data_IF_153359017919
#
_entry.id   IF_153359017919
#
_cell.length_a   1.000
_cell.length_b   1.000
_cell.length_c   1.000
_cell.angle_alpha   90.00
_cell.angle_beta   90.00
_cell.angle_gamma   90.00
#
_symmetry.space_group_name_H-M   'P 1'
#
loop_
_entity.id
_entity.type
_entity.pdbx_description
1 polymer ?
#
# COMPACT_ATOMS: atom_id res chain seq x y z
N UNK A 1 -14.63 13.14 10.90
CA UNK A 1 -14.34 14.13 11.76
C UNK A 1 -13.19 14.60 11.64
N UNK A 2 -13.19 16.23 11.35
CA UNK A 2 -12.47 17.11 11.42
C UNK A 2 -11.62 17.25 12.76
N UNK A 3 -10.20 16.99 12.50
CA UNK A 3 -9.34 17.01 13.58
C UNK A 3 -9.73 17.94 14.09
N UNK A 4 -9.96 17.87 15.83
CA UNK A 4 -10.03 19.51 16.10
C UNK A 4 -9.06 20.27 16.50
N UNK A 5 -9.18 21.55 16.07
CA UNK A 5 -7.73 22.20 16.51
C UNK A 5 -7.88 23.06 18.03
N UNK A 6 -8.65 22.70 18.73
CA UNK A 6 -9.00 23.28 20.53
C UNK A 6 -8.50 22.57 21.51
N UNK A 7 -7.33 21.24 21.49
CA UNK A 7 -6.71 21.65 22.60
C UNK A 7 -5.61 22.34 23.28
N UNK A 8 -5.60 23.03 23.65
CA UNK A 8 -4.19 23.87 24.01
C UNK A 8 -3.24 22.72 24.68
N UNK A 9 -1.59 23.04 24.40
CA UNK A 9 -0.89 22.78 25.58
C UNK A 9 -0.41 21.77 26.01
N UNK A 10 -0.11 20.71 25.79
CA UNK A 10 1.27 20.07 26.25
C UNK A 10 1.94 19.22 25.90
N UNK A 11 0.73 18.16 25.10
CA UNK A 11 1.26 16.98 24.21
C UNK A 11 2.03 17.11 22.87
N UNK A 12 3.10 16.47 22.78
CA UNK A 12 3.45 17.05 21.33
C UNK A 12 2.33 15.95 20.71
N UNK A 13 2.01 15.86 20.00
CA UNK A 13 0.97 14.81 19.15
C UNK A 13 1.57 13.80 17.99
N UNK A 14 1.33 12.55 17.96
CA UNK A 14 2.14 12.09 17.59
C UNK A 14 1.64 11.27 16.35
N UNK A 15 2.24 11.44 14.99
CA UNK A 15 1.52 10.69 14.13
C UNK A 15 2.45 9.59 13.39
N UNK A 16 1.74 8.53 13.14
CA UNK A 16 3.14 7.15 12.18
C UNK A 16 2.27 7.31 10.71
N UNK A 17 3.11 7.72 10.24
CA UNK A 17 3.05 6.95 8.70
C UNK A 17 3.77 6.17 8.20
N UNK A 18 2.77 4.91 7.89
CA UNK A 18 3.38 3.62 7.17
C UNK A 18 2.33 3.65 6.39
N UNK A 19 3.28 1.82 5.49
CA UNK A 19 2.32 1.40 4.58
C UNK A 19 3.54 1.48 3.00
N UNK A 20 3.40 0.55 2.53
CA UNK A 20 4.03 -0.45 1.24
C UNK A 20 4.33 1.50 0.32
N UNK A 21 3.33 2.10 0.19
CA UNK A 21 3.65 3.50 -0.41
C UNK A 21 3.40 4.47 0.11
N UNK A 22 4.26 4.42 1.77
CA UNK A 22 4.44 5.64 2.48
C UNK A 22 5.47 7.14 1.87
N UNK A 23 6.62 6.53 1.79
CA UNK A 23 7.48 7.12 1.50
C UNK A 23 8.07 7.12 -0.33
N UNK A 24 7.28 6.55 -0.59
CA UNK A 24 7.09 6.07 -2.39
C UNK A 24 6.32 7.66 -3.40
N UNK A 25 6.97 7.92 -3.92
CA UNK A 25 5.55 8.87 -5.38
C UNK A 25 5.54 7.71 -6.38
N UNK A 26 4.06 7.29 -6.09
CA UNK A 26 3.63 6.35 -7.28
C UNK A 26 3.00 6.62 -8.39
N UNK A 27 3.68 6.21 -9.82
CA UNK A 27 3.02 6.87 -10.99
C UNK A 27 2.91 5.78 -11.64
N UNK A 28 1.67 6.15 -12.49
CA UNK A 28 0.71 5.21 -13.39
C UNK A 28 1.87 4.63 -14.71
N UNK A 29 2.25 3.51 -14.74
CA UNK A 29 2.74 3.00 -16.48
C UNK A 29 2.58 4.31 -17.56
N UNK A 30 3.53 4.36 -18.46
CA UNK A 30 3.59 5.70 -19.29
C UNK A 30 3.62 6.91 -18.90
N UNK A 31 3.64 7.14 -17.27
CA UNK A 31 3.81 8.46 -16.96
C UNK A 31 5.10 9.30 -17.63
N UNK A 32 4.54 10.52 -17.58
CA UNK A 32 5.84 11.50 -17.93
C UNK A 32 6.91 11.19 -17.03
N UNK A 33 7.97 12.28 -16.91
CA UNK A 33 8.71 11.81 -16.21
C UNK A 33 8.84 13.39 -15.16
N UNK A 34 8.96 13.42 -13.86
CA UNK A 34 8.43 14.45 -13.29
C UNK A 34 9.35 15.42 -13.06
N UNK A 35 9.23 17.06 -13.14
CA UNK A 35 9.46 17.93 -13.58
C UNK A 35 10.52 18.46 -12.23
N UNK A 36 9.73 18.12 -11.57
CA UNK A 36 10.32 18.36 -9.82
C UNK A 36 10.34 17.38 -8.92
N UNK A 37 10.91 17.69 -7.73
CA UNK A 37 11.52 16.09 -6.85
C UNK A 37 10.10 15.42 -6.50
N UNK A 38 9.42 14.65 -6.70
CA UNK A 38 8.42 14.46 -6.12
C UNK A 38 8.25 14.11 -5.13
N UNK A 39 6.72 14.15 -4.31
CA UNK A 39 6.43 14.72 -2.74
C UNK A 39 5.47 13.60 -2.38
N UNK A 40 6.41 12.54 -1.71
CA UNK A 40 5.81 11.43 -0.71
C UNK A 40 4.31 11.73 -0.18
N UNK A 41 3.69 10.79 0.09
CA UNK A 41 2.99 11.17 1.31
C UNK A 41 3.66 11.33 2.50
N UNK A 42 4.26 10.63 2.95
CA UNK A 42 5.29 11.14 4.17
C UNK A 42 5.72 12.72 4.05
N UNK A 43 7.08 12.45 2.78
CA UNK A 43 7.02 14.15 2.55
C UNK A 43 5.69 15.00 2.97
N UNK A 44 4.97 15.03 2.11
CA UNK A 44 3.59 16.11 2.37
C UNK A 44 2.94 16.13 3.49
N UNK A 45 2.68 15.28 4.45
CA UNK A 45 2.84 15.33 5.58
C UNK A 45 3.69 16.26 6.76
N UNK A 46 4.80 15.67 6.50
CA UNK A 46 5.54 16.52 6.94
C UNK A 46 6.17 17.72 7.14
N UNK A 47 5.86 18.54 5.49
CA UNK A 47 6.25 19.24 4.56
C UNK A 47 4.62 20.29 5.61
N UNK A 48 3.29 19.57 5.72
CA UNK A 48 2.50 20.21 6.02
C UNK A 48 2.28 20.81 7.87
N UNK A 49 3.11 19.54 8.72
CA UNK A 49 2.94 20.06 9.90
C UNK A 49 3.96 20.30 10.42
N UNK A 50 5.34 20.37 10.06
CA UNK A 50 6.34 21.13 10.39
C UNK A 50 6.82 20.32 11.41
N UNK A 51 7.23 21.33 12.34
CA UNK A 51 7.51 20.74 13.41
C UNK A 51 6.52 20.83 14.98
N UNK A 52 4.69 21.24 14.60
CA UNK A 52 4.30 21.39 16.02
C UNK A 52 3.81 20.25 15.79
N UNK A 53 3.80 18.60 15.37
CA UNK A 53 3.56 17.19 14.84
C UNK A 53 4.62 16.59 15.35
N UNK A 54 4.84 15.71 15.80
CA UNK A 54 6.05 14.83 15.50
C UNK A 54 5.21 13.38 14.89
N UNK A 55 5.92 13.21 13.29
CA UNK A 55 5.78 12.34 12.40
C UNK A 55 6.96 11.17 12.02
N UNK A 56 6.10 10.00 12.55
CA UNK A 56 6.98 9.25 13.02
C UNK A 56 6.76 8.09 12.12
N UNK A 57 7.67 7.50 11.24
CA UNK A 57 7.73 6.60 9.46
C UNK A 57 8.28 5.30 10.25
N UNK A 58 7.82 4.59 9.76
CA UNK A 58 8.49 2.44 9.86
C UNK A 58 8.55 2.14 8.20
N UNK A 59 9.82 1.81 8.06
CA UNK A 59 9.69 1.37 6.71
C UNK A 59 8.84 0.29 6.66
N UNK A 60 7.59 -0.15 5.60
CA UNK A 60 7.30 -1.00 5.14
C UNK A 60 7.82 -2.61 4.98
N UNK A 61 7.55 -3.38 5.85
CA UNK A 61 8.23 -4.78 5.59
C UNK A 61 6.96 -5.64 4.60
N UNK A 62 7.37 -5.71 3.34
CA UNK A 62 6.30 -6.96 2.98
C UNK A 62 6.42 -8.32 3.35
N UNK A 63 5.82 -8.90 3.44
CA UNK A 63 5.61 -10.31 3.64
C UNK A 63 4.81 -11.03 2.49
N UNK A 64 5.05 -11.97 1.80
CA UNK A 64 4.87 -13.14 0.33
C UNK A 64 4.44 -13.61 1.36
N UNK A 65 2.92 -14.22 1.08
CA UNK A 65 2.77 -15.37 1.93
C UNK A 65 2.86 -15.50 3.94
N UNK A 66 3.21 -14.42 4.38
CA UNK A 66 3.63 -14.60 5.87
C UNK A 66 5.03 -14.39 5.96
N UNK A 67 5.85 -14.43 5.29
CA UNK A 67 7.25 -13.91 5.07
C UNK A 67 7.50 -12.51 4.76
N UNK A 68 8.61 -11.87 5.86
CA UNK A 68 9.34 -11.11 5.88
C UNK A 68 10.59 -10.99 6.43
N UNK A 69 10.93 -9.50 5.75
CA UNK A 69 13.07 -9.71 5.67
C UNK A 69 13.05 -9.76 7.06
N UNK A 70 13.93 -10.46 7.64
CA UNK A 70 14.57 -10.51 9.16
C UNK A 70 14.76 -8.72 9.93
N UNK A 71 13.71 -8.36 10.46
CA UNK A 71 13.69 -7.32 11.23
C UNK A 71 15.16 -6.80 12.19
N UNK A 72 16.04 -6.06 11.62
CA UNK A 72 17.27 -5.65 12.76
C UNK A 72 17.24 -5.98 14.07
N UNK A 73 16.09 -5.63 14.60
CA UNK A 73 15.60 -6.08 15.92
C UNK A 73 15.66 -7.57 16.61
N UNK A 74 16.21 -8.62 15.33
CA UNK A 74 16.23 -9.33 15.66
C UNK A 74 18.28 -9.72 15.23
N UNK A 75 18.77 -8.95 15.25
CA UNK A 75 19.96 -8.84 14.46
C UNK A 75 20.46 -8.05 15.00
N UNK A 76 20.75 -8.45 16.50
CA UNK A 76 21.27 -7.16 17.45
C UNK A 76 22.96 -6.26 17.06
N UNK A 77 23.54 -6.58 16.14
CA UNK A 77 24.76 -6.47 15.40
C UNK A 77 24.82 -6.60 13.97
N UNK A 78 23.84 -6.41 13.76
CA UNK A 78 23.34 -6.71 11.87
C UNK A 78 24.11 -7.51 12.06
N UNK A 79 24.73 -7.51 10.51
CA UNK A 79 24.81 -9.44 9.95
C UNK A 79 26.72 -8.81 9.21
N UNK A 80 27.94 -9.41 10.00
CA UNK A 80 29.30 -8.99 8.87
C UNK A 80 29.03 -9.67 7.35
N UNK A 81 29.08 -8.89 6.56
CA UNK A 81 29.26 -9.28 4.86
C UNK A 81 30.73 -9.05 4.55
N UNK A 82 30.53 -9.83 3.68
CA UNK A 82 32.30 -10.33 3.17
C UNK A 82 31.79 -10.67 1.78
N UNK A 83 31.77 -9.81 0.77
CA UNK A 83 32.00 -9.48 -0.44
C UNK A 83 32.79 -10.26 -1.08
N UNK A 84 32.71 -11.21 -2.46
CA UNK A 84 34.13 -11.45 -2.84
C UNK A 84 33.90 -11.35 -4.19
N UNK A 85 34.88 -10.90 -5.07
CA UNK A 85 34.83 -10.46 -6.64
C UNK A 85 34.94 -11.64 -7.47
N UNK A 86 34.54 -12.79 -7.04
CA UNK A 86 34.25 -14.20 -7.91
C UNK A 86 32.91 -15.37 -7.12
N UNK A 87 32.63 -16.11 -7.75
CA UNK A 87 31.69 -16.76 -7.15
C UNK A 87 31.96 -18.09 -5.96
N UNK A 88 33.40 -18.16 -5.77
CA UNK A 88 33.66 -19.39 -4.53
C UNK A 88 34.29 -18.81 -3.88
N UNK A 89 34.13 -17.60 -3.40
CA UNK A 89 34.65 -16.87 -1.95
C UNK A 89 36.38 -17.33 -1.71
N UNK A 90 36.74 -16.87 -2.75
CA UNK A 90 38.43 -17.29 -3.48
C UNK A 90 38.72 -15.40 -2.89
N UNK A 91 40.17 -15.35 -2.29
CA UNK A 91 41.38 -13.77 -2.07
C UNK A 91 40.44 -13.56 -1.27
N UNK A 92 40.61 -12.11 -1.02
CA UNK A 92 40.33 -11.05 0.19
C UNK A 92 39.12 -10.50 -0.17
N UNK A 93 37.85 -10.99 0.99
CA UNK A 93 36.96 -10.03 0.57
C UNK A 93 36.61 -8.41 1.54
N UNK A 94 35.72 -7.43 0.12
CA UNK A 94 35.42 -6.45 1.01
C UNK A 94 34.61 -6.65 2.19
N UNK A 95 34.81 -5.72 3.01
CA UNK A 95 33.78 -6.53 4.88
C UNK A 95 32.88 -4.95 4.87
N UNK A 96 31.60 -5.11 5.59
CA UNK A 96 30.85 -4.34 5.82
C UNK A 96 30.12 -5.02 6.19
N UNK A 97 29.21 -4.02 7.63
CA UNK A 97 28.02 -4.81 8.32
C UNK A 97 26.34 -4.31 7.91
N UNK A 98 26.05 -5.25 7.27
CA UNK A 98 24.64 -4.90 6.73
C UNK A 98 23.81 -5.34 7.69
N UNK A 99 22.53 -4.43 7.61
CA UNK A 99 21.46 -4.23 8.59
C UNK A 99 20.30 -5.92 8.42
N UNK A 100 20.51 -6.50 7.15
CA UNK A 100 19.84 -7.99 7.15
C UNK A 100 20.14 -8.30 4.98
N UNK A 101 19.37 -9.10 4.79
CA UNK A 101 20.23 -9.53 4.21
C UNK A 101 18.41 -9.53 2.66
N UNK A 102 19.39 -8.15 2.13
CA UNK A 102 17.69 -7.75 1.06
C UNK A 102 19.34 -7.29 -0.35
N UNK A 103 19.60 -8.14 -0.59
CA UNK A 103 20.95 -7.64 -1.83
C UNK A 103 19.91 -7.63 -3.15
N UNK A 104 19.74 -6.59 -3.84
CA UNK A 104 19.13 -6.03 -5.14
C UNK A 104 20.21 -5.00 -5.93
N UNK A 105 21.22 -5.27 -6.37
CA UNK A 105 21.43 -4.02 -6.86
C UNK A 105 21.20 -3.41 -7.81
N UNK A 106 20.80 -3.60 -9.10
CA UNK A 106 19.84 -3.38 -10.35
C UNK A 106 18.98 -2.28 -9.55
N UNK A 107 18.27 -2.38 -8.45
CA UNK A 107 16.84 -2.00 -7.80
C UNK A 107 17.41 -0.77 -6.57
N UNK A 108 18.51 -0.57 -6.56
CA UNK A 108 19.16 0.02 -5.40
C UNK A 108 19.91 1.47 -6.02
N UNK A 109 20.12 2.30 -5.32
CA UNK A 109 21.39 3.26 -5.56
C UNK A 109 22.40 2.70 -6.04
N UNK A 110 23.69 2.93 -7.02
CA UNK A 110 24.60 2.31 -7.20
C UNK A 110 25.97 2.65 -6.10
N UNK A 111 25.98 1.71 -5.35
CA UNK A 111 26.95 1.46 -4.73
C UNK A 111 28.61 1.61 -4.90
N UNK A 112 29.80 1.72 -5.01
CA UNK A 112 31.23 1.63 -5.50
C UNK A 112 31.78 0.55 -4.59
N UNK A 113 31.33 0.18 -3.25
CA UNK A 113 31.82 -0.72 -2.38
C UNK A 113 31.82 -2.65 -3.11
N UNK A 114 30.50 -2.20 -3.76
CA UNK A 114 29.95 -3.84 -4.30
C UNK A 114 30.99 -3.92 -5.41
N UNK A 115 31.39 -5.64 -5.36
CA UNK A 115 31.84 -6.30 -6.14
C UNK A 115 30.83 -6.25 -7.77
N UNK A 116 31.28 -6.41 -9.03
CA UNK A 116 30.21 -6.51 -10.22
C UNK A 116 29.71 -8.10 -10.16
N UNK A 117 29.15 -8.69 -10.59
CA UNK A 117 28.92 -9.82 -11.07
C UNK A 117 29.92 -10.48 -11.88
N UNK A 118 30.17 -11.51 -11.80
CA UNK A 118 29.83 -12.44 -11.44
C UNK A 118 30.70 -12.02 -9.68
N UNK A 119 30.00 -12.66 -8.42
CA UNK A 119 30.15 -12.54 -7.07
C UNK A 119 29.80 -13.55 -6.09
N UNK A 120 30.12 -13.49 -5.25
CA UNK A 120 29.41 -13.81 -3.86
C UNK A 120 29.90 -13.66 -2.66
N UNK A 121 28.79 -13.61 -1.64
CA UNK A 121 28.38 -13.14 -0.10
C UNK A 121 28.29 -14.34 0.70
N UNK A 122 29.04 -13.86 1.84
CA UNK A 122 28.88 -14.55 3.26
C UNK A 122 28.47 -13.43 4.11
N UNK A 123 27.51 -13.56 4.62
CA UNK A 123 27.01 -13.20 6.03
C UNK A 123 26.65 -13.96 7.07
N UNK A 124 27.47 -13.32 8.25
CA UNK A 124 27.60 -14.16 9.67
C UNK A 124 27.01 -13.32 10.79
N UNK A 125 26.73 -13.81 11.62
CA UNK A 125 25.99 -12.83 12.56
C UNK A 125 24.82 -13.65 13.47
N UNK A 126 24.57 -12.79 14.28
CA UNK A 126 23.78 -13.17 15.69
C UNK A 126 22.23 -13.16 15.12
N UNK A 127 21.01 -14.26 15.30
CA UNK A 127 19.61 -13.99 15.08
C UNK A 127 19.13 -14.37 16.70
N UNK A 128 18.26 -13.09 17.00
CA UNK A 128 17.12 -13.56 18.26
C UNK A 128 16.03 -13.80 18.11
N UNK A 129 15.41 -14.41 17.86
CA UNK A 129 13.95 -14.99 18.08
C UNK A 129 13.27 -13.97 19.08
N UNK A 130 11.73 -13.39 19.05
CA UNK A 130 11.15 -13.12 20.08
C UNK A 130 10.07 -14.01 20.19
N UNK A 131 10.00 -15.09 19.42
CA UNK A 131 9.07 -16.06 19.89
C UNK A 131 9.32 -17.59 19.88
N UNK A 132 9.14 -18.80 20.78
CA UNK A 132 9.60 -19.88 20.58
C UNK A 132 8.78 -20.53 19.53
N UNK A 133 8.76 -21.52 18.68
CA UNK A 133 8.37 -22.52 17.51
C UNK A 133 8.92 -22.76 16.61
N UNK A 134 8.26 -22.76 15.76
CA UNK A 134 8.61 -23.39 14.48
C UNK A 134 8.81 -21.75 13.24
N UNK A 135 9.80 -21.57 12.75
CA UNK A 135 10.21 -20.32 11.91
C UNK A 135 10.57 -21.34 10.58
N UNK A 136 9.50 -20.96 9.91
CA UNK A 136 10.15 -21.02 8.29
C UNK A 136 10.92 -19.92 7.43
N UNK A 137 12.11 -20.27 6.80
CA UNK A 137 12.90 -19.43 6.63
C UNK A 137 12.67 -19.18 4.52
N UNK A 138 12.86 -17.95 3.66
CA UNK A 138 12.66 -18.12 2.42
C UNK A 138 13.56 -17.50 2.40
N UNK A 139 14.27 -18.46 1.39
CA UNK A 139 15.87 -17.53 0.37
C UNK A 139 15.50 -17.37 -1.04
N UNK A 140 14.96 -15.87 -1.42
CA UNK A 140 14.93 -15.83 -2.83
C UNK A 140 16.03 -15.49 -3.49
N UNK A 141 16.37 -16.44 -4.62
CA UNK A 141 18.09 -15.89 -5.14
C UNK A 141 18.30 -16.07 -6.90
N UNK A 142 19.48 -15.75 -7.37
CA UNK A 142 19.57 -15.52 -8.35
C UNK A 142 21.09 -15.71 -8.54
N UNK A 143 22.21 -16.54 -8.56
CA UNK A 143 21.89 -17.77 -8.22
C UNK A 143 21.81 -18.95 -6.91
N UNK A 144 22.92 -19.21 -6.52
CA UNK A 144 22.81 -20.02 -5.57
C UNK A 144 22.72 -19.33 -4.19
N UNK A 145 21.73 -20.18 -2.71
CA UNK A 145 22.15 -19.37 -1.39
C UNK A 145 21.85 -20.83 -0.40
N UNK A 146 22.35 -20.89 0.06
CA UNK A 146 22.82 -21.13 1.71
C UNK A 146 21.95 -20.58 2.93
N UNK A 147 21.51 -21.48 3.48
CA UNK A 147 21.43 -20.85 4.68
C UNK A 147 21.75 -21.65 5.88
N UNK A 148 22.38 -21.67 7.46
CA UNK A 148 22.89 -21.97 8.15
C UNK A 148 22.43 -21.31 9.42
N UNK A 149 21.59 -22.36 10.24
CA UNK A 149 22.05 -21.77 12.09
C UNK A 149 22.17 -22.71 12.82
N UNK A 150 22.73 -22.45 13.77
CA UNK A 150 24.13 -22.74 14.44
C UNK A 150 24.63 -24.20 13.82
N UNK A 151 24.99 -23.73 12.73
CA UNK A 151 25.80 -24.86 11.98
C UNK A 151 24.78 -25.83 11.21
N UNK A 152 23.54 -25.84 11.70
CA UNK A 152 22.49 -26.83 10.59
C UNK A 152 21.97 -25.90 9.47
N UNK A 153 22.66 -26.78 8.26
CA UNK A 153 21.73 -26.38 7.10
C UNK A 153 20.14 -26.31 7.64
N UNK A 154 19.81 -25.45 7.08
CA UNK A 154 18.36 -24.79 6.88
C UNK A 154 17.82 -24.82 5.75
N UNK A 155 19.14 -24.31 4.46
CA UNK A 155 18.38 -24.40 3.15
C UNK A 155 19.54 -24.30 2.32
N UNK A 156 19.64 -25.22 1.30
CA UNK A 156 20.67 -25.54 0.42
C UNK A 156 20.10 -25.72 -1.14
N UNK A 157 20.37 -24.39 -1.88
CA UNK A 157 20.17 -24.41 -3.29
C UNK A 157 21.37 -23.79 -3.72
N UNK A 158 22.75 -25.01 -4.16
CA UNK A 158 23.81 -24.65 -4.47
C UNK A 158 24.00 -24.91 -5.57
N UNK A 159 23.04 -24.08 -6.99
CA UNK A 159 23.02 -24.74 -8.20
C UNK A 159 23.39 -23.62 -9.26
N UNK A 160 23.50 -23.36 -9.91
CA UNK A 160 23.35 -21.72 -10.93
C UNK A 160 21.70 -22.24 -11.57
N UNK A 161 20.84 -20.83 -11.52
CA UNK A 161 20.03 -20.98 -11.84
C UNK A 161 18.64 -19.61 -12.00
N UNK A 162 18.04 -19.52 -12.50
CA UNK A 162 17.10 -17.68 -12.60
C UNK A 162 16.32 -17.82 -11.34
N UNK A 163 16.23 -16.17 -11.00
CA UNK A 163 15.33 -16.20 -9.64
C UNK A 163 14.35 -17.04 -9.22
N UNK A 164 14.52 -17.86 -8.42
CA UNK A 164 13.60 -18.42 -7.27
C UNK A 164 13.77 -18.60 -5.99
N UNK A 165 12.67 -19.03 -5.40
CA UNK A 165 12.83 -19.26 -3.77
C UNK A 165 12.73 -20.70 -3.30
N UNK A 166 13.49 -20.95 -2.04
CA UNK A 166 13.73 -22.25 -1.60
C UNK A 166 13.19 -21.54 0.28
N UNK A 167 12.54 -22.90 0.72
CA UNK A 167 12.25 -22.74 1.85
C UNK A 167 12.44 -23.71 2.53
N UNK A 168 13.40 -23.93 3.96
CA UNK A 168 13.38 -24.66 4.75
C UNK A 168 12.96 -23.95 6.24
N UNK A 169 12.35 -24.93 7.61
CA UNK A 169 12.25 -24.79 8.67
C UNK A 169 13.37 -25.29 9.60
N UNK A 170 12.85 -24.34 10.86
CA UNK A 170 13.65 -24.84 12.28
C UNK A 170 12.74 -24.32 13.52
N UNK A 171 13.03 -25.06 14.35
CA UNK A 171 12.22 -24.80 15.90
C UNK A 171 13.42 -23.24 16.63
N UNK A 172 12.96 -22.40 16.59
CA UNK A 172 13.80 -21.84 17.55
C UNK A 172 13.46 -21.24 18.81
N UNK A 173 13.84 -21.05 20.06
CA UNK A 173 13.62 -20.66 21.46
C UNK A 173 13.60 -19.19 20.93
N UNK A 174 12.75 -17.81 21.79
CA UNK A 174 12.11 -16.87 22.49
C UNK A 174 13.68 -16.34 23.48
N UNK A 175 14.61 -15.17 22.53
CA UNK A 175 15.23 -15.40 23.40
C UNK A 175 16.84 -16.00 23.40
N UNK A 176 17.03 -16.92 23.14
CA UNK A 176 18.20 -17.40 22.48
C UNK A 176 18.87 -17.02 21.68
N UNK A 177 19.99 -16.87 21.44
CA UNK A 177 20.89 -16.39 20.43
C UNK A 177 21.32 -17.43 19.49
N UNK A 178 21.23 -17.17 18.35
CA UNK A 178 21.74 -18.30 17.70
C UNK A 178 22.40 -17.83 15.93
N UNK A 179 23.52 -18.56 15.85
CA UNK A 179 24.64 -18.23 14.35
C UNK A 179 24.32 -18.55 13.47
N UNK A 180 23.44 -16.92 13.07
CA UNK A 180 23.13 -17.08 11.50
C UNK A 180 24.17 -16.82 10.67
N UNK A 181 24.27 -18.03 9.23
CA UNK A 181 25.36 -18.20 8.60
C UNK A 181 24.62 -18.27 6.96
N UNK A 182 24.16 -17.15 5.80
CA UNK A 182 24.06 -17.29 4.88
C UNK A 182 24.68 -17.02 3.83
N UNK A 183 24.73 -17.97 2.92
CA UNK A 183 26.02 -17.90 1.85
C UNK A 183 25.11 -17.56 0.51
N UNK A 184 25.71 -16.63 -0.52
CA UNK A 184 25.01 -16.87 -2.24
C UNK A 184 26.37 -16.59 -2.62
N UNK A 185 25.91 -16.93 -4.37
CA UNK A 185 26.43 -17.04 -5.50
C UNK A 185 26.10 -16.01 -6.05
N UNK A 186 26.83 -15.13 -7.28
CA UNK A 186 26.11 -15.19 -8.56
C UNK A 186 26.91 -15.22 -9.57
N UNK A 187 26.68 -16.25 -10.65
CA UNK A 187 27.43 -16.43 -11.80
C UNK A 187 27.45 -15.46 -13.01
N UNK A 188 26.68 -14.77 -12.97
CA UNK A 188 26.43 -13.69 -13.61
C UNK A 188 24.89 -13.68 -14.01
N UNK A 189 24.25 -12.35 -14.60
CA UNK A 189 22.90 -11.80 -14.87
C UNK A 189 22.57 -10.90 -13.82
N UNK A 190 21.49 -11.15 -13.27
CA UNK A 190 20.58 -10.36 -12.07
C UNK A 190 21.12 -11.01 -10.69
N UNK A 191 21.80 -10.50 -10.35
CA UNK A 191 22.32 -10.58 -9.12
C UNK A 191 21.01 -10.38 -7.63
N UNK A 192 20.69 -11.30 -7.17
CA UNK A 192 19.22 -11.15 -6.32
C UNK A 192 19.65 -12.20 -4.71
N UNK A 193 19.65 -11.94 -3.65
CA UNK A 193 19.61 -12.45 -2.54
C UNK A 193 18.79 -11.43 -1.36
N UNK A 194 17.51 -12.29 -1.44
CA UNK A 194 16.42 -11.77 -0.37
C UNK A 194 16.38 -12.91 0.90
N UNK A 195 16.49 -12.98 2.29
CA UNK A 195 16.22 -13.41 3.69
C UNK A 195 14.97 -13.27 4.41
N UNK A 196 13.94 -14.51 4.06
CA UNK A 196 12.93 -13.49 4.59
C UNK A 196 12.29 -15.17 5.71
N UNK A 197 11.38 -14.75 6.62
CA UNK A 197 11.09 -16.16 7.61
C UNK A 197 9.63 -15.76 7.66
N UNK A 198 8.98 -16.35 8.06
CA UNK A 198 7.89 -16.63 8.83
C UNK A 198 7.68 -17.03 9.85
N UNK A 199 7.29 -16.20 11.24
CA UNK A 199 7.45 -16.55 12.73
C UNK A 199 6.38 -17.50 12.97
N UNK A 200 6.55 -18.29 14.08
CA UNK A 200 5.57 -19.32 14.56
C UNK A 200 3.98 -18.41 14.69
N UNK A 201 3.26 -18.96 14.09
CA UNK A 201 1.51 -18.60 14.52
C UNK A 201 0.93 -19.08 15.99
N UNK A 202 0.47 -18.41 16.65
CA UNK A 202 0.44 -18.72 17.92
C UNK A 202 -1.15 -17.96 18.44
N UNK A 203 -2.00 -18.32 18.80
CA UNK A 203 -3.33 -17.96 19.03
C UNK A 203 -3.41 -17.05 20.09
N UNK A 204 -2.21 -16.83 20.81
CA UNK A 204 -1.82 -15.52 21.66
C UNK A 204 -0.90 -14.85 21.44
N UNK A 205 -0.57 -14.55 19.59
CA UNK A 205 0.81 -13.65 19.28
C UNK A 205 -0.14 -12.22 18.46
N UNK A 206 0.69 -11.35 19.15
CA UNK A 206 0.08 -10.28 18.39
C UNK A 206 0.87 -10.10 16.74
N UNK A 207 0.07 -10.35 15.69
CA UNK A 207 0.47 -10.24 14.88
C UNK A 207 0.72 -8.93 14.07
N UNK A 208 0.49 -7.73 15.12
CA UNK A 208 1.27 -6.66 14.99
C UNK A 208 2.78 -6.41 15.34
N UNK A 209 3.49 -7.39 15.80
CA UNK A 209 4.45 -7.54 16.63
C UNK A 209 5.36 -8.12 14.92
N UNK A 210 4.86 -8.50 14.24
CA UNK A 210 5.44 -8.70 12.95
C UNK A 210 6.16 -8.00 12.48
N UNK A 211 5.52 -6.76 12.62
CA UNK A 211 5.96 -5.82 11.02
C UNK A 211 6.90 -4.92 12.34
N UNK A 212 7.69 -5.01 13.23
CA UNK A 212 8.64 -5.14 13.75
C UNK A 212 8.53 -3.56 14.62
N UNK A 213 9.06 -2.23 14.39
CA UNK A 213 8.83 -0.75 15.18
C UNK A 213 7.79 -0.62 14.49
N UNK A 214 7.27 -0.85 13.74
CA UNK A 214 5.73 -0.42 13.43
C UNK A 214 4.61 -0.76 14.28
N UNK A 215 4.99 -1.68 14.85
CA UNK A 215 3.81 -2.10 16.23
C UNK A 215 3.95 -1.44 17.20
N UNK A 216 4.86 -0.78 17.93
CA UNK A 216 5.54 -0.37 18.68
C UNK A 216 4.97 1.33 18.29
N UNK A 217 5.00 1.91 17.63
CA UNK A 217 4.94 3.13 16.98
C UNK A 217 3.61 3.45 16.59
N UNK A 218 2.64 2.66 16.36
CA UNK A 218 1.02 2.31 16.01
C UNK A 218 0.67 2.31 17.70
N UNK A 219 0.86 2.20 18.40
CA UNK A 219 0.48 1.78 20.07
C UNK A 219 0.63 3.11 20.64
N UNK A 220 1.58 3.70 20.61
CA UNK A 220 2.72 4.93 20.63
C UNK A 220 1.99 5.97 20.45
N UNK A 221 1.36 6.06 19.40
CA UNK A 221 0.56 7.38 18.15
C UNK A 221 -0.86 8.09 18.58
N UNK A 222 -1.21 8.94 18.50
CA UNK A 222 -2.15 9.71 18.25
C UNK A 222 -3.15 9.27 17.13
N UNK A 223 -2.68 9.03 16.11
CA UNK A 223 -2.94 8.66 14.92
C UNK A 223 -2.15 7.86 14.67
N UNK A 224 -2.75 6.73 13.47
CA UNK A 224 -1.99 6.12 12.45
C UNK A 224 -2.50 6.46 10.85
N UNK A 225 -1.34 6.40 10.07
CA UNK A 225 -1.36 6.74 8.63
C UNK A 225 -1.36 5.66 7.95
N UNK A 226 -1.97 4.74 7.67
CA UNK A 226 -1.64 3.65 6.76
C UNK A 226 -1.81 3.83 5.57
N UNK A 227 -0.49 3.81 4.37
CA UNK A 227 -0.58 4.05 3.46
C UNK A 227 -0.65 3.18 2.44
N UNK A 228 -1.59 2.51 1.74
CA UNK A 228 -1.61 0.76 1.19
C UNK A 228 -2.13 1.10 0.16
N UNK A 229 -2.28 0.13 -0.48
CA UNK A 229 -2.35 -0.48 -2.20
C UNK A 229 -1.50 -1.00 -2.85
N UNK A 230 -1.59 -0.64 -4.21
CA UNK A 230 -0.70 -1.36 -5.58
C UNK A 230 0.41 -0.44 -5.93
N UNK A 231 1.12 -0.78 -6.86
CA UNK A 231 2.56 -0.47 -7.00
C UNK A 231 2.61 -1.02 -8.71
N UNK A 232 3.80 -0.64 -9.21
CA UNK A 232 4.34 -1.23 -10.55
C UNK A 232 4.87 -2.52 -10.62
N UNK A 233 5.29 -2.86 -8.80
CA UNK A 233 5.88 -4.46 -8.91
C UNK A 233 4.78 -5.42 -8.55
N UNK A 234 3.67 -5.17 -8.49
CA UNK A 234 2.29 -5.62 -7.92
C UNK A 234 1.70 -5.73 -9.13
N UNK A 235 1.06 -4.54 -9.85
CA UNK A 235 0.30 -4.63 -11.44
C UNK A 235 1.44 -3.46 -12.07
N UNK A 236 1.29 -4.14 -13.25
CA UNK A 236 1.83 -3.28 -15.04
C UNK A 236 1.29 -4.01 -15.93
N UNK A 237 1.72 -3.01 -17.02
CA UNK A 237 1.85 -3.69 -18.18
C UNK A 237 2.00 -5.57 -18.88
N UNK A 238 1.37 -6.26 -19.01
CA UNK A 238 1.55 -7.79 -18.65
C UNK A 238 1.72 -8.66 -17.89
N UNK A 239 1.45 -7.62 -16.65
CA UNK A 239 1.28 -8.16 -14.99
C UNK A 239 -0.04 -7.86 -14.14
N UNK A 240 -1.02 -9.00 -14.98
CA UNK A 240 -2.30 -8.52 -14.02
C UNK A 240 -1.97 -9.26 -13.03
N UNK A 241 -3.13 -8.63 -12.11
CA UNK A 241 -3.35 -9.51 -10.85
C UNK A 241 -4.37 -10.39 -10.72
N UNK A 242 -4.02 -11.70 -10.01
CA UNK A 242 -5.26 -12.46 -9.78
C UNK A 242 -6.47 -12.40 -9.31
N UNK A 243 -6.24 -11.31 -8.06
CA UNK A 243 -7.15 -10.51 -7.64
C UNK A 243 -7.56 -8.71 -7.57
N UNK A 244 -8.54 -8.40 -6.89
CA UNK A 244 -8.65 -7.00 -7.20
C UNK A 244 -8.53 -6.77 -5.67
N UNK A 245 -8.41 -7.79 -4.36
CA UNK A 245 -8.32 -7.30 -2.96
C UNK A 245 -6.51 -6.78 -3.16
N UNK A 246 -6.50 -6.04 -1.49
CA UNK A 246 -5.19 -5.82 -0.84
C UNK A 246 -4.54 -7.18 -0.89
N UNK A 247 -2.85 -7.17 -0.85
CA UNK A 247 -2.78 -8.28 -0.69
C UNK A 247 -2.54 -8.83 0.72
N UNK A 248 -2.61 -9.99 1.58
CA UNK A 248 -2.57 -10.26 2.31
C UNK A 248 -2.00 -9.94 3.68
N UNK A 249 -1.24 -9.93 3.60
CA UNK A 249 0.22 -8.65 4.58
C UNK A 249 -0.75 -7.84 4.94
N UNK A 250 -0.97 -6.82 3.63
CA UNK A 250 -1.74 -4.99 3.84
C UNK A 250 -3.63 -5.55 4.48
N UNK A 251 -3.89 -6.34 4.13
CA UNK A 251 -5.36 -6.78 5.24
C UNK A 251 -5.12 -6.74 6.63
N UNK A 252 -3.81 -7.97 6.93
CA UNK A 252 -3.47 -8.31 8.22
C UNK A 252 -2.92 -7.03 9.21
N UNK A 253 -2.09 -6.44 8.58
CA UNK A 253 -1.73 -5.56 9.04
C UNK A 253 -2.60 -4.15 9.14
N UNK A 254 -3.68 -4.24 8.27
CA UNK A 254 -4.63 -3.50 8.53
C UNK A 254 -5.84 -3.53 9.91
N UNK A 255 -5.98 -4.40 9.83
CA UNK A 255 -6.61 -4.99 10.77
C UNK A 255 -5.82 -4.79 12.11
N UNK A 256 -4.85 -5.66 12.41
CA UNK A 256 -4.29 -5.21 13.65
C UNK A 256 -3.76 -4.06 14.15
N UNK A 257 -3.69 -2.75 13.28
CA UNK A 257 -2.75 -1.61 13.11
C UNK A 257 -4.23 -0.96 14.32
N UNK A 258 -5.91 -1.56 13.18
CA UNK A 258 -6.74 -0.41 14.04
C UNK A 258 -7.23 -1.19 15.61
N UNK A 259 -7.13 -2.57 15.31
CA UNK A 259 -6.77 -2.98 16.49
C UNK A 259 -5.92 -2.58 17.86
N UNK A 260 -5.43 -2.12 17.63
CA UNK A 260 -4.43 -1.27 18.42
C UNK A 260 -4.63 -0.28 18.44
N UNK A 261 -4.90 0.55 17.47
CA UNK A 261 -4.80 2.22 17.44
C UNK A 261 -6.20 2.44 16.58
N UNK A 262 -7.66 2.61 17.30
CA UNK A 262 -8.64 2.92 16.45
C UNK A 262 -8.58 4.18 15.52
N UNK A 263 -7.89 5.13 15.82
CA UNK A 263 -7.45 6.28 15.08
C UNK A 263 -6.58 6.12 13.88
N UNK A 264 -6.94 4.70 13.14
CA UNK A 264 -6.09 4.54 12.16
C UNK A 264 -7.16 5.54 10.71
N UNK A 265 -6.47 5.72 10.08
CA UNK A 265 -6.72 6.33 9.01
C UNK A 265 -6.22 5.55 7.48
N UNK A 266 -7.34 5.34 6.54
CA UNK A 266 -6.10 4.26 5.11
C UNK A 266 -6.15 5.50 4.07
N UNK A 267 -5.13 5.28 3.26
CA UNK A 267 -4.50 6.68 1.95
C UNK A 267 -4.33 5.28 1.17
N UNK A 268 -5.19 4.87 0.42
CA UNK A 268 -5.45 3.61 -0.43
C UNK A 268 -4.44 4.45 -2.03
N UNK A 269 -3.17 3.95 -2.09
CA UNK A 269 -2.57 4.18 -3.76
C UNK A 269 -2.95 3.05 -4.04
N UNK A 270 -3.36 3.26 -5.66
CA UNK A 270 -3.98 1.90 -6.36
C UNK A 270 -4.61 2.69 -8.05
N UNK A 271 -3.91 1.98 -9.06
CA UNK A 271 -4.34 2.44 -10.51
C UNK A 271 -5.54 2.19 -10.49
N UNK A 272 -6.09 0.98 -10.06
CA UNK A 272 -7.78 0.56 -10.30
C UNK A 272 -8.75 0.28 -9.04
N UNK A 273 -9.45 -0.54 -9.39
CA UNK A 273 -10.74 -0.59 -8.31
C UNK A 273 -10.39 -1.57 -7.39
N UNK A 274 -10.32 -1.13 -5.90
CA UNK A 274 -9.85 -2.65 -4.87
C UNK A 274 -11.29 -3.00 -4.33
N UNK A 275 -11.29 -4.46 -4.06
CA UNK A 275 -11.96 -4.53 -3.08
C UNK A 275 -11.85 -4.36 -1.62
N UNK A 276 -12.35 -3.58 -0.75
CA UNK A 276 -11.50 -3.10 0.21
C UNK A 276 -12.62 -3.11 1.23
N UNK A 277 -14.10 -3.89 1.31
CA UNK A 277 -15.62 -4.35 1.99
C UNK A 277 -15.07 -4.28 3.68
N UNK A 278 -14.03 -5.24 4.27
CA UNK A 278 -14.04 -5.08 5.70
C UNK A 278 -13.15 -3.14 6.27
N UNK A 279 -12.39 -2.99 5.37
CA UNK A 279 -12.16 -1.59 5.91
C UNK A 279 -12.88 -0.46 5.52
N UNK A 280 -14.03 -0.63 4.45
CA UNK A 280 -14.71 0.25 4.84
C UNK A 280 -15.99 0.44 5.65
N UNK A 281 -16.19 -1.14 6.28
CA UNK A 281 -17.00 -1.25 7.75
C UNK A 281 -16.03 -0.48 8.84
N UNK A 282 -14.74 -0.67 8.87
CA UNK A 282 -14.00 -0.67 9.79
C UNK A 282 -13.24 0.76 10.03
N UNK A 283 -12.64 1.08 8.87
CA UNK A 283 -11.76 2.15 9.18
C UNK A 283 -12.41 3.64 9.13
N UNK A 284 -12.48 4.43 10.10
CA UNK A 284 -12.68 5.71 10.19
C UNK A 284 -12.63 6.57 9.26
N UNK A 285 -11.63 6.64 8.49
CA UNK A 285 -11.24 7.52 7.41
C UNK A 285 -10.83 6.70 6.42
N UNK A 286 -11.24 6.80 4.72
CA UNK A 286 -10.45 5.69 3.76
C UNK A 286 -10.29 7.11 2.70
N UNK A 287 -8.98 7.41 2.38
CA UNK A 287 -8.76 8.33 1.09
C UNK A 287 -8.45 7.66 -0.22
N UNK A 288 -9.28 7.17 -1.33
CA UNK A 288 -8.81 6.69 -2.37
C UNK A 288 -7.76 7.83 -2.91
N UNK A 289 -6.58 7.96 -3.47
CA UNK A 289 -5.66 8.91 -4.02
C UNK A 289 -5.27 8.67 -5.39
N UNK A 290 -5.64 7.24 -6.03
CA UNK A 290 -5.17 6.77 -7.28
C UNK A 290 -3.30 6.93 -6.94
N UNK A 291 -2.72 6.68 -8.37
CA UNK A 291 -1.81 6.95 -8.51
C UNK A 291 -1.32 8.75 -8.59
N UNK A 292 -0.89 9.27 -7.49
CA UNK A 292 -1.33 10.86 -6.63
C UNK A 292 -0.12 11.83 -7.82
N UNK A 293 0.81 10.75 -8.69
CA UNK A 293 1.87 11.77 -9.48
C UNK A 293 2.93 12.60 -8.55
N UNK A 294 3.43 13.50 -9.17
CA UNK A 294 4.58 14.89 -8.26
C UNK A 294 4.33 15.35 -6.86
N UNK A 295 2.67 16.09 -6.93
CA UNK A 295 2.65 16.50 -6.01
C UNK A 295 1.18 15.82 -5.21
N UNK A 296 1.76 14.35 -4.95
CA UNK A 296 0.16 13.74 -4.89
C UNK A 296 0.57 13.46 -3.15
N UNK A 297 1.18 13.43 -2.54
CA UNK A 297 1.99 13.89 -0.90
C UNK A 297 1.34 15.26 -0.46
N UNK A 298 1.91 16.40 -1.32
CA UNK A 298 0.94 17.81 -0.40
C UNK A 298 -0.06 17.68 -1.40
N UNK A 299 -0.92 16.85 -1.70
CA UNK A 299 -2.61 17.43 -1.91
C UNK A 299 -3.03 16.23 -1.09
N UNK A 300 -2.73 14.97 -0.40
CA UNK A 300 -3.00 14.19 0.07
C UNK A 300 -3.25 15.08 1.81
N UNK A 301 -2.42 15.35 1.89
CA UNK A 301 -2.21 15.76 3.08
C UNK A 301 -2.85 17.44 3.48
N UNK A 302 -2.89 18.19 2.08
CA UNK A 302 -4.06 18.63 2.21
C UNK A 302 -5.51 18.15 2.79
N UNK A 303 -5.73 17.57 2.41
CA UNK A 303 -6.76 16.48 2.91
C UNK A 303 -7.17 16.21 3.80
N UNK A 304 -5.82 15.25 4.53
CA UNK A 304 -6.26 14.67 5.73
C UNK A 304 -6.07 15.70 6.78
N UNK A 305 -5.54 17.19 6.86
CA UNK A 305 -5.76 18.12 7.34
C UNK A 305 -6.78 19.12 7.13
N UNK A 306 -7.62 18.85 6.01
CA UNK A 306 -8.31 19.80 5.96
C UNK A 306 -8.16 20.90 5.36
N UNK A 307 -7.32 21.33 4.78
CA UNK A 307 -6.95 22.56 3.99
C UNK A 307 -7.61 22.35 2.86
N UNK A 308 -7.73 21.96 2.11
CA UNK A 308 -8.95 20.81 1.08
C UNK A 308 -9.86 20.18 0.70
N UNK A 309 -11.21 20.58 1.04
CA UNK A 309 -12.41 19.93 0.88
C UNK A 309 -12.43 19.12 -0.51
N UNK A 310 -12.48 17.36 0.13
CA UNK A 310 -12.27 16.70 -1.64
C UNK A 310 -13.50 16.82 -2.12
N UNK A 311 -13.33 16.79 -3.98
CA UNK A 311 -14.91 16.46 -4.27
C UNK A 311 -14.58 15.42 -5.26
N UNK A 312 -13.63 14.50 -5.74
CA UNK A 312 -13.09 13.38 -6.28
C UNK A 312 -14.58 12.64 -6.28
N UNK A 313 -14.76 11.89 -7.55
CA UNK A 313 -15.86 11.09 -7.57
C UNK A 313 -14.91 10.19 -8.84
N UNK A 314 -15.71 8.75 -8.08
CA UNK A 314 -15.29 7.29 -8.73
C UNK A 314 -15.46 7.26 -10.16
N UNK A 315 -14.66 7.02 -11.13
CA UNK A 315 -14.75 7.32 -12.54
C UNK A 315 -14.59 5.78 -12.77
N UNK A 316 -15.16 4.79 -11.78
CA UNK A 316 -15.76 3.40 -12.29
C UNK A 316 -16.17 2.77 -11.15
N UNK A 317 -16.22 1.74 -11.08
CA UNK A 317 -17.28 0.90 -10.22
C UNK A 317 -16.52 -0.04 -9.45
N UNK A 318 -16.72 0.05 -7.92
CA UNK A 318 -15.68 -0.55 -6.96
C UNK A 318 -16.51 -2.17 -6.16
N UNK A 319 -16.10 -3.02 -6.68
CA UNK A 319 -17.05 -4.27 -6.36
C UNK A 319 -16.27 -4.65 -5.08
N UNK A 320 -17.39 -5.63 -5.03
CA UNK A 320 -16.90 -6.09 -3.57
C UNK A 320 -15.72 -7.49 -3.01
N UNK A 321 -16.09 -8.11 -4.08
CA UNK A 321 -15.14 -9.33 -4.66
C UNK A 321 -14.87 -9.17 -6.09
N UNK A 322 -13.52 -10.29 -6.77
CA UNK A 322 -13.55 -10.94 -8.13
C UNK A 322 -14.63 -11.22 -8.47
N UNK A 323 -15.32 -12.56 -7.86
CA UNK A 323 -16.83 -12.69 -7.84
C UNK A 323 -18.07 -11.90 -8.57
N UNK A 324 -17.89 -11.11 -8.35
CA UNK A 324 -18.68 -9.93 -8.75
C UNK A 324 -18.65 -9.68 -10.24
N UNK A 325 -17.31 -10.08 -10.76
CA UNK A 325 -16.89 -9.92 -12.05
C UNK A 325 -17.07 -11.21 -13.25
N UNK A 326 -17.55 -11.17 -14.09
CA UNK A 326 -17.45 -12.06 -15.09
C UNK A 326 -15.91 -12.80 -15.48
N UNK A 327 -16.29 -13.94 -16.15
CA UNK A 327 -14.59 -14.35 -16.41
C UNK A 327 -13.97 -13.53 -17.23
N UNK A 328 -12.46 -13.35 -16.85
CA UNK A 328 -11.58 -12.51 -17.46
C UNK A 328 -11.21 -12.01 -18.87
N UNK A 329 -11.70 -13.11 -19.30
CA UNK A 329 -11.59 -13.07 -20.93
C UNK A 329 -12.92 -12.66 -21.23
N UNK A 330 -13.82 -12.39 -20.58
CA UNK A 330 -15.85 -11.77 -20.74
C UNK A 330 -15.10 -10.39 -21.19
N UNK A 331 -14.86 -9.93 -22.66
CA UNK A 331 -15.00 -8.53 -22.59
C UNK A 331 -16.23 -7.46 -23.23
N UNK A 332 -17.34 -8.96 -22.95
CA UNK A 332 -19.09 -8.04 -23.25
C UNK A 332 -19.28 -7.26 -22.00
N UNK A 333 -18.87 -5.89 -22.27
CA UNK A 333 -19.63 -4.84 -21.11
C UNK A 333 -21.24 -5.39 -20.73
N UNK A 334 -22.23 -6.39 -21.19
CA UNK A 334 -23.46 -6.16 -21.06
C UNK A 334 -23.68 -7.74 -20.24
N UNK A 335 -22.41 -8.24 -20.00
CA UNK A 335 -22.18 -9.14 -18.82
C UNK A 335 -21.87 -8.81 -17.86
N UNK A 336 -22.69 -8.17 -17.30
CA UNK A 336 -22.19 -7.82 -15.87
C UNK A 336 -21.21 -6.99 -15.38
N UNK A 337 -21.55 -5.97 -16.30
CA UNK A 337 -19.88 -5.09 -16.29
C UNK A 337 -20.07 -3.77 -15.60
N UNK A 338 -19.41 -2.93 -15.25
CA UNK A 338 -19.52 -1.24 -14.94
C UNK A 338 -20.65 -1.06 -14.48
N UNK A 339 -20.70 -0.14 -13.91
CA UNK A 339 -22.16 1.07 -13.65
C UNK A 339 -23.54 0.84 -14.53
N UNK A 340 -23.45 0.72 -15.93
CA UNK A 340 -24.29 0.21 -16.49
C UNK A 340 -24.89 -1.05 -16.69
N UNK A 341 -24.60 -1.92 -16.47
CA UNK A 341 -24.65 -3.70 -16.44
C UNK A 341 -24.43 -4.36 -15.07
N UNK A 342 -24.08 -3.61 -14.41
CA UNK A 342 -23.69 -4.29 -13.17
C UNK A 342 -25.12 -5.09 -12.40
N UNK A 343 -25.38 -5.79 -12.45
CA UNK A 343 -26.89 -5.98 -11.09
C UNK A 343 -26.88 -5.95 -9.47
N UNK A 344 -25.72 -6.40 -9.44
CA UNK A 344 -25.27 -6.56 -7.84
C UNK A 344 -25.45 -5.06 -7.03
N UNK A 345 -25.08 -5.32 -5.86
CA UNK A 345 -24.81 -3.83 -5.00
C UNK A 345 -23.37 -3.77 -5.36
N UNK A 346 -22.27 -2.62 -5.63
CA UNK A 346 -21.27 -2.73 -5.59
C UNK A 346 -20.75 -1.89 -4.13
N UNK A 347 -19.53 -2.04 -3.63
CA UNK A 347 -18.98 -1.33 -2.59
C UNK A 347 -19.52 0.05 -2.88
N UNK A 348 -18.57 0.55 -3.48
CA UNK A 348 -19.10 1.98 -4.51
C UNK A 348 -19.40 2.03 -5.65
N UNK A 349 -20.62 3.04 -5.29
CA UNK A 349 -21.11 3.08 -7.16
C UNK A 349 -20.16 4.18 -8.06
N UNK A 350 -20.49 4.19 -9.48
CA UNK A 350 -19.32 4.88 -10.08
C UNK A 350 -20.30 6.59 -9.74
N UNK A 351 -19.40 7.12 -9.22
CA UNK A 351 -19.91 8.49 -9.28
C UNK A 351 -20.00 8.65 -7.85
N UNK A 352 -19.48 7.45 -7.15
CA UNK A 352 -19.23 8.11 -5.13
C UNK A 352 -18.52 9.01 -4.98
N UNK A 353 -18.39 9.51 -3.92
CA UNK A 353 -17.66 10.47 -3.54
C UNK A 353 -18.34 11.28 -2.15
N UNK A 354 -17.32 11.68 -0.76
CA UNK A 354 -17.57 12.19 -0.61
C UNK A 354 -17.11 14.13 0.25
N UNK A 355 -17.66 14.55 0.48
CA UNK A 355 -17.16 15.70 1.05
C UNK A 355 -17.17 15.87 2.50
N UNK A 356 -16.41 17.12 2.83
CA UNK A 356 -16.73 17.91 4.36
C UNK A 356 -17.82 18.73 4.35
N UNK A 357 -18.37 18.77 3.81
CA UNK A 357 -19.67 19.90 3.39
C UNK A 357 -20.49 18.95 3.18
N UNK A 358 -21.99 19.52 2.98
CA UNK A 358 -22.93 19.00 2.81
C UNK A 358 -23.85 19.88 1.31
N UNK A 359 -24.68 19.03 0.34
CA UNK A 359 -24.93 19.72 -0.81
C UNK A 359 -26.69 19.49 -0.88
N UNK A 360 -27.79 20.05 -1.00
CA UNK A 360 -28.52 20.28 -1.40
C UNK A 360 -29.40 20.07 -2.51
N UNK A 361 -30.10 19.24 -3.08
CA UNK A 361 -30.42 19.43 -4.77
C UNK A 361 -31.96 19.79 -4.38
N UNK A 362 -32.17 20.89 -5.01
CA UNK A 362 -33.63 21.43 -4.89
C UNK A 362 -33.97 21.74 -6.26
N UNK A 363 -35.68 21.72 -6.39
CA UNK A 363 -35.89 22.64 -7.71
C UNK A 363 -35.76 22.07 -8.84
N UNK A 364 -35.71 20.82 -9.04
CA UNK A 364 -35.67 19.93 -10.22
C UNK A 364 -36.83 20.29 -11.47
N UNK A 365 -36.29 20.76 -12.53
CA UNK A 365 -37.86 21.08 -13.20
C UNK A 365 -36.72 20.67 -14.76
N UNK A 366 -37.80 19.40 -15.27
CA UNK A 366 -37.66 18.74 -16.88
C UNK A 366 -38.23 19.11 -17.60
N UNK A 367 -37.47 19.60 -18.88
CA UNK A 367 -38.75 20.26 -20.18
C UNK A 367 -38.40 19.46 -20.91
N UNK A 368 -38.86 19.21 -21.89
CA UNK A 368 -38.58 18.01 -23.08
C UNK A 368 -39.22 18.65 -24.09
N UNK A 369 -38.36 18.41 -25.38
CA UNK A 369 -39.07 19.38 -26.91
C UNK A 369 -38.76 17.73 -27.40
N UNK A 370 -39.28 17.98 -29.07
CA UNK A 370 -38.91 16.49 -29.95
C UNK A 370 -37.39 16.53 -30.04
N UNK A 371 -36.45 17.08 -29.27
CA UNK A 371 -34.86 17.03 -29.67
C UNK A 371 -34.12 16.78 -28.28
N UNK A 372 -34.57 17.31 -27.20
CA UNK A 372 -33.87 18.10 -26.12
C UNK A 372 -34.58 17.19 -24.74
N UNK A 373 -33.93 17.26 -23.77
CA UNK A 373 -34.34 17.23 -22.58
C UNK A 373 -33.01 17.96 -21.89
N UNK A 374 -34.04 19.64 -21.24
CA UNK A 374 -34.04 20.46 -20.88
C UNK A 374 -33.94 20.21 -19.16
N UNK A 375 -33.27 20.29 -18.12
CA UNK A 375 -33.07 19.96 -16.67
C UNK A 375 -32.48 21.14 -16.29
N UNK A 376 -32.72 21.94 -14.83
CA UNK A 376 -32.80 23.26 -14.20
C UNK A 376 -33.15 22.65 -12.72
N UNK A 377 -32.36 22.48 -12.29
CA UNK A 377 -32.22 22.70 -10.70
C UNK A 377 -31.43 23.67 -9.87
N UNK A 378 -31.22 23.61 -8.82
CA UNK A 378 -30.68 24.56 -7.58
C UNK A 378 -29.40 23.32 -6.59
N UNK A 379 -28.45 23.89 -6.59
CA UNK A 379 -27.62 23.10 -5.28
C UNK A 379 -27.02 24.24 -4.51
N UNK A 380 -27.74 23.79 -3.30
CA UNK A 380 -26.91 24.96 -2.07
C UNK A 380 -26.21 24.18 -1.63
N UNK A 381 -24.47 24.75 -0.81
CA UNK A 381 -23.80 24.38 0.39
C UNK A 381 -24.88 24.15 1.97
N UNK A 382 -24.88 23.34 2.16
CA UNK A 382 -25.93 23.34 3.49
C UNK A 382 -24.89 22.85 4.63
N UNK A 383 -23.67 22.72 4.42
CA UNK A 383 -23.28 22.26 5.70
C UNK A 383 -22.00 23.29 6.08
N UNK A 384 -20.92 23.55 6.48
CA UNK A 384 -20.13 24.81 7.42
C UNK A 384 -18.69 24.64 6.48
N UNK A 385 -18.24 24.01 5.26
CA UNK A 385 -17.34 24.23 4.72
C UNK A 385 -17.53 24.86 3.35
N UNK A 386 -17.00 25.35 2.75
CA UNK A 386 -16.72 25.47 1.09
C UNK A 386 -16.50 24.37 0.57
N UNK A 387 -17.42 24.27 -0.74
CA UNK A 387 -16.40 22.81 -1.03
C UNK A 387 -16.90 22.67 -2.95
N UNK A 388 -16.37 22.33 -3.29
CA UNK A 388 -16.88 21.58 -4.91
C UNK A 388 -18.18 20.53 -4.99
N UNK A 389 -19.01 20.32 -5.27
CA UNK A 389 -19.91 19.35 -5.65
C UNK A 389 -19.96 19.27 -7.42
N UNK A 390 -19.91 17.99 -7.64
CA UNK A 390 -19.77 17.11 -8.96
C UNK A 390 -21.65 16.64 -9.26
N UNK A 391 -22.51 17.92 -9.79
CA UNK A 391 -23.70 17.18 -10.35
C UNK A 391 -23.43 16.57 -11.38
N UNK A 392 -24.36 15.32 -11.41
CA UNK A 392 -24.26 14.38 -12.09
C UNK A 392 -25.67 13.44 -12.80
N UNK A 393 -26.14 14.00 -14.19
CA UNK A 393 -27.49 13.18 -14.74
C UNK A 393 -27.14 12.10 -15.47
N UNK A 394 -27.80 11.27 -15.36
CA UNK A 394 -27.87 9.82 -15.47
C UNK A 394 -29.36 9.61 -16.39
N UNK A 395 -29.40 9.08 -17.35
CA UNK A 395 -30.53 9.11 -18.45
C UNK A 395 -30.72 7.34 -17.41
N UNK A 396 -31.91 6.68 -17.27
CA UNK A 396 -32.44 5.38 -17.39
C UNK A 396 -33.55 5.07 -18.97
N UNK A 397 -33.29 4.32 -19.36
CA UNK A 397 -33.60 3.71 -20.51
C UNK A 397 -35.11 2.74 -19.77
N UNK A 398 -36.37 3.25 -21.03
CA UNK A 398 -37.40 1.89 -20.31
C UNK A 398 -36.73 0.57 -20.98
N UNK A 399 -37.81 -0.25 -20.08
CA UNK A 399 -37.12 -1.69 -20.96
C UNK A 399 -38.24 -1.47 -21.92
N UNK A 400 -37.24 -2.39 -23.41
CA UNK A 400 -37.72 -2.71 -24.61
C UNK A 400 -37.46 -4.16 -24.65
N UNK A 401 -37.25 -4.64 -24.45
CA UNK A 401 -37.31 -6.44 -24.48
C UNK A 401 -35.81 -6.40 -24.95
N UNK A 402 -34.38 -5.39 -24.89
CA UNK A 402 -33.47 -6.12 -25.32
C UNK A 402 -32.55 -5.13 -23.96
N UNK A 403 -31.55 -6.34 -23.72
CA UNK A 403 -30.17 -5.68 -22.41
C UNK A 403 -30.24 -4.21 -22.23
N UNK A 404 -30.66 -3.43 -21.78
CA UNK A 404 -29.89 -1.77 -21.98
C UNK A 404 -29.32 -1.58 -20.73
N UNK A 405 -28.53 -0.06 -20.68
CA UNK A 405 -27.50 0.16 -19.34
C UNK A 405 -28.72 0.58 -18.11
N UNK A 406 -28.38 -0.02 -17.51
CA UNK A 406 -29.41 0.51 -15.99
C UNK A 406 -29.13 1.95 -16.40
N UNK A 407 -28.56 2.82 -16.17
CA UNK A 407 -28.14 3.96 -16.18
C UNK A 407 -26.77 4.44 -17.22
N UNK A 408 -27.31 5.04 -17.71
CA UNK A 408 -25.78 6.47 -18.22
C UNK A 408 -25.77 7.72 -17.91
N UNK A 409 -24.67 7.97 -17.46
CA UNK A 409 -24.36 9.47 -17.57
C UNK A 409 -24.26 10.14 -18.90
N UNK A 410 -24.62 11.29 -18.76
CA UNK A 410 -25.27 12.25 -19.78
C UNK A 410 -24.83 13.41 -19.61
N UNK A 411 -24.76 13.57 -18.43
CA UNK A 411 -23.66 14.90 -17.92
C UNK A 411 -23.34 15.26 -16.73
N UNK A 412 -22.30 15.84 -16.72
CA UNK A 412 -22.06 16.11 -14.82
C UNK A 412 -20.81 17.79 -15.21
N UNK A 413 -21.06 18.64 -14.19
CA UNK A 413 -20.25 19.70 -13.87
C UNK A 413 -20.35 20.09 -12.55
N UNK A 414 -18.95 20.01 -12.15
CA UNK A 414 -18.22 20.62 -11.17
C UNK A 414 -18.37 22.13 -10.59
N UNK A 415 -18.98 22.43 -9.52
CA UNK A 415 -19.28 23.83 -9.01
C UNK A 415 -18.85 23.65 -7.87
N UNK A 416 -17.88 24.86 -7.89
CA UNK A 416 -17.62 25.71 -5.95
C UNK A 416 -18.75 26.03 -5.59
N UNK A 417 -19.36 25.83 -4.73
CA UNK A 417 -19.88 26.27 -3.62
C UNK A 417 -19.81 26.97 -2.13
N UNK A 418 -19.77 28.00 -2.12
CA UNK A 418 -19.39 28.73 -1.02
C UNK A 418 -20.72 28.33 0.51
N UNK A 419 -20.27 28.28 1.40
CA UNK A 419 -22.01 28.48 2.60
C UNK A 419 -22.37 29.51 2.49
N UNK A 420 -23.77 29.47 2.55
CA UNK A 420 -24.12 30.25 2.97
C UNK A 420 -23.29 31.39 4.57
N UNK A 421 -23.70 32.94 3.74
CA UNK A 421 -23.21 33.58 4.99
C UNK A 421 -24.14 33.40 6.53
N UNK A 422 -23.51 33.80 7.59
CA UNK A 422 -24.69 33.46 8.63
C UNK A 422 -24.87 34.93 9.06
N UNK A 423 -26.26 34.82 8.55
CA UNK A 423 -27.49 36.30 9.47
C UNK A 423 -26.14 37.05 10.29
#
# INVERSE_FOLDING_TARGET
STLDRSSAASDVYKRQVVGINAANCEFGDYSGTPVNAPVSVLDGIRNRVGNEIKVVHAPWVSSEEGYQLISPTHLPNGLKAEYYDNPTFQGTPKTRVDKGINFEPKNQAPDPFLPKSPLSIRWTGELVPNISGEYVFSFTSDDGCRLYIDDQLVIDDWNVHSVRTEKGSISLEKGKKYQLKAEYFDNGGEAIARLHWRVPSTDQYDMLNMYGDASKIIRESDVVIAVMGINQSIEREGQDRNSIELSKDQQIFIREAYKANPNTIVVLVAGSSMAIGWMDQHIPAIIDAWYPGEQGGTAIAEVLFGDYNPAGRLPLTFYNSIEDLPAFDDYNVKNNRTYMYFEGKPLYAFGYGLSYTKFDYRNLNIKQDTQNVTLNFSIKNSGKYNGDEVAQVYVKFPDQGIKTPLKQLKGFKRCLLYTSPSP
#
